data_IF_729807605706
#
_entry.id   IF_729807605706
#
_cell.length_a   1.000
_cell.length_b   1.000
_cell.length_c   1.000
_cell.angle_alpha   90.00
_cell.angle_beta   90.00
_cell.angle_gamma   90.00
#
_symmetry.space_group_name_H-M   'P 1'
#
loop_
_entity.id
_entity.type
_entity.pdbx_description
1 polymer ?
#
# COMPACT_ATOMS: atom_id res chain seq x y z
N UNK A 1 -67.01 34.02 8.90
CA UNK A 1 -66.21 32.87 9.53
C UNK A 1 -65.71 31.72 9.20
N UNK A 2 -65.22 31.66 7.93
CA UNK A 2 -64.99 30.18 6.97
C UNK A 2 -63.57 30.69 6.50
N UNK A 3 -62.79 31.68 6.47
CA UNK A 3 -61.59 31.97 6.13
C UNK A 3 -60.55 31.31 7.03
N UNK A 4 -61.01 31.14 8.46
CA UNK A 4 -60.17 31.08 9.34
C UNK A 4 -59.86 29.40 9.91
N UNK A 5 -61.04 28.60 9.36
CA UNK A 5 -61.09 26.97 9.66
C UNK A 5 -60.73 26.86 8.44
N UNK A 6 -60.53 27.03 7.13
CA UNK A 6 -59.53 26.38 6.21
C UNK A 6 -58.25 26.79 6.38
N UNK A 7 -57.69 27.83 7.41
CA UNK A 7 -56.07 27.89 7.21
C UNK A 7 -56.02 27.17 8.72
N UNK A 8 -56.79 26.92 10.00
CA UNK A 8 -56.31 25.79 10.89
C UNK A 8 -55.96 24.55 9.85
N UNK A 9 -56.97 24.09 9.34
CA UNK A 9 -57.08 23.19 8.65
C UNK A 9 -55.60 22.40 7.79
N UNK A 10 -55.51 23.70 6.81
CA UNK A 10 -54.16 23.34 6.18
C UNK A 10 -52.94 23.51 7.07
N UNK A 11 -52.96 24.04 8.52
CA UNK A 11 -52.21 24.13 9.22
C UNK A 11 -51.56 22.70 10.03
N UNK A 12 -52.97 22.10 10.57
CA UNK A 12 -52.45 20.59 10.79
C UNK A 12 -52.37 19.78 10.08
N UNK A 13 -53.12 20.15 8.48
CA UNK A 13 -51.89 19.23 7.28
C UNK A 13 -50.89 18.79 7.36
N UNK A 14 -49.92 20.25 7.39
CA UNK A 14 -48.73 20.56 7.58
C UNK A 14 -47.72 19.92 8.21
N UNK A 15 -48.36 19.95 9.14
CA UNK A 15 -47.98 19.86 10.90
C UNK A 15 -47.82 17.95 10.67
N UNK A 16 -49.05 17.41 10.15
CA UNK A 16 -49.54 16.53 10.07
C UNK A 16 -47.93 15.58 8.98
N UNK A 17 -48.21 15.61 7.73
CA UNK A 17 -47.14 15.85 6.72
C UNK A 17 -45.42 15.70 7.47
N UNK A 18 -45.07 16.88 8.01
CA UNK A 18 -43.79 16.94 8.15
C UNK A 18 -43.61 15.93 9.36
N UNK A 19 -44.32 15.66 10.11
CA UNK A 19 -44.45 14.15 11.30
C UNK A 19 -44.06 13.41 10.96
N UNK A 20 -44.78 12.62 9.48
CA UNK A 20 -44.34 11.92 8.87
C UNK A 20 -43.47 11.68 7.89
N UNK A 21 -42.91 12.69 7.16
CA UNK A 21 -41.74 12.49 6.78
C UNK A 21 -40.41 12.84 7.24
N UNK A 22 -40.62 12.88 8.77
CA UNK A 22 -39.26 13.03 9.88
C UNK A 22 -38.85 11.12 10.70
N UNK A 23 -40.60 10.85 10.56
CA UNK A 23 -40.52 9.49 10.89
C UNK A 23 -40.12 8.98 9.77
N UNK A 24 -40.10 8.87 8.83
CA UNK A 24 -40.10 7.88 7.19
C UNK A 24 -38.51 8.42 7.16
N UNK A 25 -37.73 9.50 7.50
CA UNK A 25 -36.63 9.69 7.06
C UNK A 25 -35.80 9.10 8.38
N UNK A 26 -36.41 8.89 9.92
CA UNK A 26 -35.34 8.29 10.81
C UNK A 26 -35.39 6.59 10.37
N UNK A 27 -36.71 6.00 9.45
CA UNK A 27 -37.02 4.98 9.60
C UNK A 27 -36.46 4.38 8.10
N UNK A 28 -36.29 4.76 7.04
CA UNK A 28 -35.96 4.63 5.98
C UNK A 28 -34.56 3.74 6.20
N UNK A 29 -33.39 4.32 6.93
CA UNK A 29 -32.40 3.75 6.74
C UNK A 29 -32.67 2.33 7.95
N UNK A 30 -32.88 2.35 8.01
CA UNK A 30 -33.43 0.71 9.35
C UNK A 30 -34.36 -0.35 7.90
N UNK A 31 -35.04 0.20 6.88
CA UNK A 31 -36.00 -0.59 5.99
C UNK A 31 -34.83 -0.62 4.89
N UNK A 32 -33.75 0.12 4.72
CA UNK A 32 -32.90 0.11 3.48
C UNK A 32 -31.65 -0.89 3.87
N UNK A 33 -30.92 -1.82 3.62
CA UNK A 33 -29.86 -2.93 3.98
C UNK A 33 -28.30 -1.70 3.68
N UNK A 34 -28.75 -0.39 3.63
CA UNK A 34 -27.86 0.83 3.49
C UNK A 34 -27.39 1.10 4.92
N UNK A 35 -26.26 -0.22 5.36
CA UNK A 35 -25.56 0.28 6.72
C UNK A 35 -24.41 1.47 6.35
N UNK A 36 -25.19 2.56 6.62
CA UNK A 36 -24.19 3.60 7.09
C UNK A 36 -22.67 3.57 7.36
N UNK A 37 -21.84 3.17 6.58
CA UNK A 37 -20.09 2.61 7.26
C UNK A 37 -19.84 3.93 7.01
N UNK A 38 -19.16 4.60 8.36
CA UNK A 38 -19.05 6.12 8.35
C UNK A 38 -17.99 6.36 7.45
N UNK A 39 -17.96 7.72 6.51
CA UNK A 39 -17.09 7.83 5.40
C UNK A 39 -15.37 7.35 6.22
N UNK A 40 -15.16 7.31 7.71
CA UNK A 40 -13.80 7.22 8.04
C UNK A 40 -13.68 5.98 8.07
N UNK A 41 -14.96 4.91 7.86
CA UNK A 41 -14.69 3.18 7.88
C UNK A 41 -14.50 2.97 6.39
N UNK A 42 -14.99 3.67 5.37
CA UNK A 42 -14.72 3.53 4.18
C UNK A 42 -13.49 3.63 3.43
N UNK A 43 -12.84 4.99 3.55
CA UNK A 43 -11.76 5.73 3.65
C UNK A 43 -10.41 4.64 4.23
N UNK A 44 -10.64 4.10 5.39
CA UNK A 44 -9.64 3.02 5.84
C UNK A 44 -9.65 1.86 5.09
N UNK A 45 -10.43 1.10 5.10
CA UNK A 45 -10.77 0.46 3.80
C UNK A 45 -10.50 0.70 2.64
N UNK A 46 -10.77 1.17 1.72
CA UNK A 46 -9.70 1.86 0.39
C UNK A 46 -8.91 2.14 0.88
N UNK A 47 -7.86 2.79 1.84
CA UNK A 47 -6.54 2.58 2.02
C UNK A 47 -6.02 1.32 1.87
N UNK A 48 -6.62 0.57 2.70
CA UNK A 48 -5.86 -0.71 2.94
C UNK A 48 -5.72 -1.34 1.72
N UNK A 49 -7.09 -1.28 0.85
CA UNK A 49 -6.76 -2.14 -0.30
C UNK A 49 -6.10 -1.39 -1.50
N UNK A 50 -5.78 0.34 -1.51
CA UNK A 50 -5.06 0.62 -2.21
C UNK A 50 -3.39 0.31 -1.80
N UNK A 51 -2.97 -0.07 -0.32
CA UNK A 51 -1.70 -0.39 0.14
C UNK A 51 -1.37 -1.59 -0.91
N UNK A 52 -2.53 -2.85 -0.39
CA UNK A 52 -2.11 -3.58 -0.62
C UNK A 52 -2.04 -3.96 -2.68
N UNK A 53 -2.76 -2.94 -2.99
CA UNK A 53 -2.44 -3.54 -4.95
C UNK A 53 -1.18 -3.03 -4.77
N UNK A 54 -0.42 -1.81 -4.55
CA UNK A 54 0.64 -1.32 -4.75
C UNK A 54 2.07 -2.20 -4.04
N UNK A 55 1.50 -3.02 -3.01
CA UNK A 55 2.65 -4.01 -2.74
C UNK A 55 2.64 -5.25 -3.48
N UNK A 56 1.97 -5.47 -3.97
CA UNK A 56 2.07 -6.68 -5.05
C UNK A 56 2.71 -5.96 -6.60
N UNK A 57 2.02 -4.34 -6.74
CA UNK A 57 3.18 -3.68 -8.00
C UNK A 57 4.93 -3.73 -7.76
N UNK A 58 5.07 -3.57 -6.49
CA UNK A 58 6.30 -3.53 -5.93
C UNK A 58 6.92 -4.79 -5.54
N UNK A 59 6.22 -6.03 -5.62
CA UNK A 59 7.00 -7.26 -5.20
C UNK A 59 6.87 -8.00 -6.83
N UNK A 60 6.28 -7.17 -8.18
CA UNK A 60 6.44 -7.94 -9.31
C UNK A 60 7.95 -7.21 -9.59
N UNK A 61 7.74 -5.50 -9.28
CA UNK A 61 9.20 -5.04 -9.72
C UNK A 61 10.44 -5.37 -9.22
N UNK A 62 10.53 -5.98 -8.14
CA UNK A 62 11.58 -6.49 -7.14
C UNK A 62 11.76 -8.23 -8.21
N UNK A 63 10.97 -8.67 -8.34
CA UNK A 63 11.03 -10.10 -9.46
C UNK A 63 11.31 -10.08 -10.36
N UNK A 64 11.13 -8.97 -11.46
CA UNK A 64 11.57 -7.97 -12.54
C UNK A 64 12.93 -7.67 -12.06
N UNK A 65 13.65 -6.82 -11.26
CA UNK A 65 14.72 -6.66 -10.84
C UNK A 65 15.72 -7.61 -10.56
N UNK A 66 15.20 -9.07 -10.49
CA UNK A 66 15.92 -9.91 -9.93
C UNK A 66 16.41 -10.75 -11.38
N UNK A 67 15.44 -11.01 -12.38
CA UNK A 67 15.31 -11.62 -13.45
C UNK A 67 16.30 -10.85 -14.12
N UNK A 68 16.68 -9.32 -14.29
CA UNK A 68 17.68 -8.83 -15.15
C UNK A 68 18.90 -8.78 -14.23
N UNK A 69 19.43 -9.05 -13.34
CA UNK A 69 20.34 -9.19 -12.02
C UNK A 69 20.72 -10.46 -12.50
N UNK A 70 20.32 -11.50 -12.72
CA UNK A 70 20.66 -12.93 -13.09
C UNK A 70 20.75 -12.84 -14.43
N UNK A 71 20.15 -12.10 -15.26
CA UNK A 71 20.41 -12.29 -17.14
C UNK A 71 22.36 -12.10 -17.13
N UNK A 72 22.92 -10.87 -16.43
CA UNK A 72 24.03 -10.18 -16.24
C UNK A 72 25.39 -11.34 -15.63
N UNK A 73 26.43 -11.05 -16.57
CA UNK A 73 27.28 -12.25 -16.29
C UNK A 73 27.95 -11.93 -15.08
N UNK A 74 28.63 -12.93 -14.43
CA UNK A 74 28.81 -12.62 -12.81
C UNK A 74 30.36 -11.73 -12.81
N UNK A 75 30.87 -11.36 -13.84
CA UNK A 75 32.41 -10.45 -13.79
C UNK A 75 31.50 -9.45 -14.10
N UNK A 76 30.73 -8.97 -14.86
CA UNK A 76 30.32 -7.56 -14.45
C UNK A 76 29.25 -7.36 -13.49
N UNK A 77 28.09 -7.71 -12.63
CA UNK A 77 27.61 -7.83 -11.47
C UNK A 77 29.02 -7.18 -10.37
N UNK A 78 30.03 -8.01 -10.15
CA UNK A 78 31.43 -7.41 -9.62
C UNK A 78 31.94 -6.08 -10.11
N UNK A 79 32.52 -5.81 -11.24
CA UNK A 79 32.85 -4.70 -12.06
C UNK A 79 32.01 -3.50 -11.62
N UNK A 80 30.79 -3.31 -11.75
CA UNK A 80 29.82 -2.50 -11.79
C UNK A 80 29.02 -2.24 -10.30
N UNK A 81 29.26 -2.99 -9.52
CA UNK A 81 28.95 -2.86 -7.96
C UNK A 81 27.27 -3.39 -7.42
N UNK A 82 26.85 -4.45 -8.40
CA UNK A 82 25.86 -4.78 -8.16
C UNK A 82 26.19 -6.19 -7.02
N UNK A 83 26.58 -6.71 -7.08
CA UNK A 83 27.58 -7.71 -6.26
C UNK A 83 28.80 -7.50 -5.63
N UNK A 84 29.15 -7.17 -4.20
CA UNK A 84 30.21 -7.15 -3.79
C UNK A 84 31.12 -8.49 -3.74
N UNK A 85 32.46 -7.92 -3.51
CA UNK A 85 33.63 -9.01 -3.17
C UNK A 85 33.36 -10.27 -2.11
N UNK A 86 33.88 -11.77 -2.26
CA UNK A 86 33.21 -12.03 -1.02
C UNK A 86 34.04 -11.69 0.32
N UNK A 87 33.41 -11.62 1.29
CA UNK A 87 33.51 -11.03 2.37
C UNK A 87 33.31 -9.55 2.42
N UNK A 88 32.76 -8.64 1.85
CA UNK A 88 33.13 -7.25 1.62
C UNK A 88 31.69 -7.10 1.86
N UNK A 89 31.11 -5.49 3.10
CA UNK A 89 30.44 -5.19 3.73
C UNK A 89 29.49 -3.88 2.78
N UNK A 90 29.62 -4.02 1.50
CA UNK A 90 29.06 -3.14 0.37
C UNK A 90 27.89 -3.56 0.25
N UNK A 91 26.95 -2.58 -0.66
CA UNK A 91 25.92 -2.83 -1.18
C UNK A 91 26.03 -4.43 -2.05
N UNK A 92 24.53 -4.61 -2.14
CA UNK A 92 24.37 -6.27 -2.44
C UNK A 92 22.93 -5.81 -2.87
N UNK A 93 22.69 -6.47 -4.50
CA UNK A 93 21.57 -6.24 -5.10
C UNK A 93 20.78 -8.00 -4.77
N UNK A 94 21.31 -9.00 -4.75
CA UNK A 94 20.21 -9.92 -3.65
C UNK A 94 20.35 -10.23 -2.57
N UNK A 95 20.72 -9.14 -1.83
CA UNK A 95 20.31 -8.85 -0.41
C UNK A 95 19.68 -7.97 -0.18
N UNK A 96 19.45 -6.95 -1.06
CA UNK A 96 18.10 -5.99 -1.29
C UNK A 96 16.61 -7.01 -1.76
N UNK A 97 16.92 -7.52 -2.98
CA UNK A 97 15.68 -8.60 -3.10
C UNK A 97 15.41 -9.31 -1.97
N UNK A 98 16.37 -10.18 -1.38
CA UNK A 98 15.54 -11.00 -0.24
C UNK A 98 15.34 -10.34 0.95
N UNK A 99 15.78 -9.15 1.07
CA UNK A 99 14.93 -8.61 2.13
C UNK A 99 14.17 -8.06 2.30
N UNK A 100 13.66 -7.43 0.48
CA UNK A 100 12.15 -7.21 0.03
C UNK A 100 11.30 -8.19 0.15
N UNK A 101 11.86 -9.39 -0.11
CA UNK A 101 11.34 -10.68 0.18
C UNK A 101 10.54 -11.00 1.38
N UNK A 102 11.28 -10.79 2.13
CA UNK A 102 10.72 -11.31 3.47
C UNK A 102 10.15 -10.14 4.04
N UNK A 103 9.74 -9.05 3.77
CA UNK A 103 8.87 -8.08 3.79
C UNK A 103 7.26 -8.32 3.43
N UNK A 104 7.74 -8.67 2.09
CA UNK A 104 6.35 -9.00 1.58
C UNK A 104 6.05 -9.99 1.41
N UNK A 105 6.32 -11.15 1.92
CA UNK A 105 5.86 -12.48 2.37
C UNK A 105 5.41 -12.44 4.01
N UNK A 106 5.61 -11.25 4.28
CA UNK A 106 4.79 -10.95 6.05
C UNK A 106 4.10 -10.30 5.80
N UNK A 107 3.90 -9.05 4.83
CA UNK A 107 3.34 -8.17 4.35
C UNK A 107 1.57 -8.27 3.88
N UNK A 108 2.06 -9.47 3.37
CA UNK A 108 0.96 -10.42 2.36
C UNK A 108 -0.15 -11.16 3.13
N UNK A 109 0.89 -11.54 4.50
CA UNK A 109 -0.28 -12.09 5.44
C UNK A 109 -1.39 -11.57 6.28
N UNK A 110 -1.44 -9.61 6.10
CA UNK A 110 -2.21 -8.62 6.59
C UNK A 110 -2.05 -8.82 7.87
N UNK A 111 -1.50 -9.32 8.45
CA UNK A 111 -1.29 -9.41 9.85
C UNK A 111 -0.20 -8.31 10.51
N UNK A 112 -0.35 -7.03 11.16
CA UNK A 112 0.56 -6.28 12.06
C UNK A 112 0.07 -6.26 13.29
N UNK A 113 0.97 -5.83 14.47
CA UNK A 113 2.82 -5.36 13.51
C UNK A 113 3.29 -6.83 13.53
N UNK A 114 4.27 -6.43 12.45
CA UNK A 114 5.04 -7.89 12.78
C UNK A 114 6.69 -7.74 12.70
N UNK A 115 7.76 -8.35 12.66
CA UNK A 115 9.20 -7.97 12.93
C UNK A 115 9.91 -8.33 11.64
N UNK A 116 10.98 -7.51 11.59
CA UNK A 116 11.67 -8.10 9.91
C UNK A 116 12.55 -8.86 10.80
N UNK A 117 12.96 -10.26 10.60
CA UNK A 117 14.28 -10.95 11.01
C UNK A 117 15.23 -10.92 10.15
N UNK A 118 15.20 -10.64 9.05
CA UNK A 118 16.02 -10.97 8.00
C UNK A 118 17.81 -10.59 8.34
N UNK A 119 18.32 -11.85 8.63
CA UNK A 119 19.75 -11.23 8.87
C UNK A 119 20.65 -10.21 8.47
N UNK A 120 19.83 -10.13 7.04
CA UNK A 120 20.91 -8.79 6.34
C UNK A 120 20.25 -7.46 6.38
N UNK A 121 19.83 -7.16 7.66
CA UNK A 121 18.77 -5.90 8.00
C UNK A 121 20.64 -5.32 8.58
N UNK A 122 21.52 -5.99 9.31
CA UNK A 122 22.64 -4.82 9.21
C UNK A 122 23.22 -4.19 8.42
N UNK A 123 23.21 -4.94 6.86
CA UNK A 123 23.77 -3.86 5.69
C UNK A 123 22.18 -2.71 5.53
N UNK A 124 21.37 -2.74 6.18
CA UNK A 124 20.35 -1.79 5.80
C UNK A 124 19.69 -1.00 7.14
N UNK A 125 20.32 -0.45 7.87
CA UNK A 125 20.54 0.66 9.11
C UNK A 125 19.38 1.14 9.51
N UNK A 126 18.80 1.96 8.10
CA UNK A 126 17.82 3.01 8.33
C UNK A 126 16.30 1.94 7.85
N UNK A 127 16.37 1.32 7.80
CA UNK A 127 15.25 0.34 7.71
C UNK A 127 14.24 -0.26 9.05
N UNK A 128 12.82 0.32 8.89
CA UNK A 128 12.45 -0.11 10.72
C UNK A 128 12.49 -1.76 11.23
N UNK A 129 12.86 -1.70 12.49
CA UNK A 129 12.18 -3.23 12.66
C UNK A 129 10.84 -4.12 13.08
N UNK A 130 10.07 -3.13 13.58
CA UNK A 130 8.37 -3.63 13.54
C UNK A 130 7.66 -2.79 12.71
N UNK A 131 6.92 -3.13 11.74
CA UNK A 131 6.26 -2.43 10.97
C UNK A 131 4.53 -2.96 11.11
N UNK A 132 3.74 -1.54 11.63
CA UNK A 132 2.47 -1.59 12.14
C UNK A 132 1.57 -1.60 11.12
N UNK A 133 1.78 -1.13 9.92
CA UNK A 133 1.22 -0.87 8.78
C UNK A 133 1.46 -1.31 7.01
N UNK A 134 0.95 -1.60 6.05
CA UNK A 134 1.15 -1.61 4.53
C UNK A 134 2.15 -0.25 4.48
N UNK A 135 1.33 0.58 4.70
CA UNK A 135 2.00 1.75 4.11
C UNK A 135 3.38 2.15 4.77
N UNK A 136 3.80 1.53 6.17
CA UNK A 136 4.78 1.59 6.75
C UNK A 136 6.01 0.73 5.97
N UNK A 137 5.68 -0.84 5.51
CA UNK A 137 6.34 -0.88 4.36
C UNK A 137 6.62 -0.45 3.06
N UNK A 138 5.65 -0.39 2.30
CA UNK A 138 6.25 0.55 1.45
C UNK A 138 7.12 1.47 1.39
N UNK A 139 6.93 2.61 2.47
CA UNK A 139 7.95 3.46 2.85
C UNK A 139 9.27 3.17 2.74
N UNK A 140 9.18 2.08 3.53
CA UNK A 140 10.60 1.18 3.64
C UNK A 140 11.32 0.62 2.18
N UNK A 141 10.33 -0.04 1.28
CA UNK A 141 11.08 -0.65 0.57
C UNK A 141 11.23 0.27 -1.12
N UNK A 142 10.35 1.26 -1.02
CA UNK A 142 10.13 1.96 -2.35
C UNK A 142 11.86 2.38 -2.58
N UNK A 143 12.23 3.02 -1.66
CA UNK A 143 13.66 3.51 -2.13
C UNK A 143 14.53 2.26 -2.50
N UNK A 144 14.43 1.14 -1.45
CA UNK A 144 15.18 0.34 -2.07
C UNK A 144 15.27 -0.56 -3.56
N UNK A 145 14.43 -0.70 -3.76
CA UNK A 145 13.88 -0.96 -5.52
C UNK A 145 14.36 0.69 -6.22
N UNK A 146 14.19 1.61 -5.96
CA UNK A 146 14.38 2.36 -6.90
C UNK A 146 16.18 2.38 -6.95
N UNK A 147 16.40 2.43 -5.91
CA UNK A 147 18.09 2.31 -6.08
C UNK A 147 18.94 0.64 -6.63
N UNK A 148 17.91 -0.21 -6.62
CA UNK A 148 18.37 -1.53 -7.34
C UNK A 148 17.79 -1.25 -8.81
N UNK A 149 16.80 -0.34 -9.07
CA UNK A 149 16.38 -0.38 -10.33
C UNK A 149 17.88 0.84 -11.07
N UNK A 150 18.30 1.61 -10.62
CA UNK A 150 19.09 2.39 -10.83
C UNK A 150 20.66 1.97 -11.50
N UNK A 151 20.71 1.40 -10.04
CA UNK A 151 21.80 0.58 -10.57
C UNK A 151 22.19 -0.32 -11.99
N UNK A 152 20.79 -1.44 -11.68
CA UNK A 152 20.67 -2.38 -13.19
C UNK A 152 20.58 -1.61 -14.61
N UNK A 153 19.83 -0.22 -14.29
CA UNK A 153 19.70 0.57 -15.78
C UNK A 153 21.11 0.90 -15.97
N UNK A 154 21.97 1.63 -14.85
CA UNK A 154 23.45 2.06 -15.26
C UNK A 154 24.13 0.42 -15.74
N UNK A 155 23.85 -0.50 -14.86
CA UNK A 155 25.33 -1.68 -15.81
C UNK A 155 24.87 -2.14 -16.87
N UNK A 156 22.98 -2.24 -17.88
CA UNK A 156 22.53 -2.37 -18.19
C UNK A 156 22.88 -1.12 -19.64
N UNK A 157 23.08 -0.37 -19.12
CA UNK A 157 23.40 0.91 -20.46
C UNK A 157 25.51 0.69 -20.49
N UNK A 158 25.86 0.59 -19.45
CA UNK A 158 26.94 0.44 -19.88
C UNK A 158 27.45 -0.71 -20.41
N UNK A 159 26.96 -1.91 -20.70
CA UNK A 159 27.26 -3.02 -21.43
C UNK A 159 26.80 -2.97 -22.64
N UNK A 160 25.41 -2.26 -23.10
CA UNK A 160 25.04 -1.79 -24.48
C UNK A 160 25.91 -1.03 -25.10
N UNK A 161 26.95 -0.18 -24.45
CA UNK A 161 27.75 0.70 -25.18
C UNK A 161 28.75 -0.10 -25.02
N UNK A 162 29.27 -0.99 -24.41
CA UNK A 162 30.87 -1.89 -24.73
C UNK A 162 30.26 -2.84 -26.14
N UNK A 163 29.62 -3.53 -26.38
CA UNK A 163 28.38 -4.19 -27.43
C UNK A 163 28.48 -3.78 -28.73
#
# INVERSE_FOLDING_TARGET
MFAGKKSAQIREILISESAWEEMTCLFAPSLTNVHITSLAELSLSASKDIYSMRLRELYNQVEICNERYWNIPKDERIKYGLRPEVGAINYSAPRVVELCRDLFSRSFRGVYPFECEDPGKFLFPHTPRIFKSPEEVVKAIKPLISELEEKLNECERQINIIK
#
